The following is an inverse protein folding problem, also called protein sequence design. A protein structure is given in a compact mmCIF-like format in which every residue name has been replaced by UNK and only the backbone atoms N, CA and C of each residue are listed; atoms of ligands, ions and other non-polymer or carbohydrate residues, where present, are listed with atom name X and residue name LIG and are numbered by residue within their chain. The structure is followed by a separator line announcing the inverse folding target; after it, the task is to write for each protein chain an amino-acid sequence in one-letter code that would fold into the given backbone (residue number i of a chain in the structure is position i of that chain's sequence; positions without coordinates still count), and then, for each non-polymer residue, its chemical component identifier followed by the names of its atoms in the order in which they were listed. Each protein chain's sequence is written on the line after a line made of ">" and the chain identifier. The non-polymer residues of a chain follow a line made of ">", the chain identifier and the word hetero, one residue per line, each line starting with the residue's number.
data_IF_863412451647
#
_entry.id   IF_863412451647
#
_cell.length_a   1.000
_cell.length_b   1.000
_cell.length_c   1.000
_cell.angle_alpha   90.00
_cell.angle_beta   90.00
_cell.angle_gamma   90.00
#
_symmetry.space_group_name_H-M   'P 1'
#
loop_
_entity.id
_entity.type
_entity.pdbx_description
1 polymer ?
#
# COMPACT_ATOMS: atom_id res chain seq x y z
N UNK A 1 5.18 -10.86 -12.96
CA UNK A 1 6.22 -10.33 -12.34
C UNK A 1 5.98 -11.06 -11.27
N UNK A 2 7.39 -11.03 -10.48
CA UNK A 2 7.42 -12.24 -9.64
C UNK A 2 7.36 -10.93 -8.26
N UNK A 3 6.89 -10.87 -7.42
CA UNK A 3 6.86 -10.47 -6.44
C UNK A 3 8.27 -10.80 -4.94
N UNK A 4 9.25 -9.92 -4.19
CA UNK A 4 10.17 -10.23 -3.69
C UNK A 4 9.47 -11.46 -2.52
N UNK A 5 10.16 -12.35 -2.10
CA UNK A 5 9.98 -12.99 -0.91
C UNK A 5 9.56 -12.56 0.27
N UNK A 6 8.32 -13.12 0.79
CA UNK A 6 8.02 -12.43 2.13
C UNK A 6 8.82 -12.50 3.37
N UNK A 7 9.37 -12.32 4.02
CA UNK A 7 10.12 -12.04 5.61
C UNK A 7 9.26 -13.61 6.23
N UNK A 8 10.26 -14.24 6.63
CA UNK A 8 9.80 -15.18 6.87
C UNK A 8 8.50 -16.28 7.10
N UNK A 9 8.10 -15.97 5.48
CA UNK A 9 6.84 -17.01 4.52
C UNK A 9 7.97 -18.43 4.45
N UNK A 10 7.31 -19.54 4.82
CA UNK A 10 8.07 -20.71 4.92
C UNK A 10 7.40 -21.46 3.33
N UNK A 11 6.49 -20.61 2.66
CA UNK A 11 6.06 -21.00 1.62
C UNK A 11 7.28 -21.29 0.23
N UNK A 12 7.70 -22.74 0.87
CA UNK A 12 8.76 -23.62 -0.41
C UNK A 12 8.05 -23.41 -1.64
N UNK A 13 8.88 -22.84 -2.46
CA UNK A 13 8.11 -22.59 -4.11
C UNK A 13 8.18 -24.15 -4.26
N UNK A 14 6.88 -24.35 -4.90
CA UNK A 14 6.65 -26.16 -4.95
C UNK A 14 7.36 -26.16 -6.57
N UNK A 15 8.30 -26.95 -6.87
CA UNK A 15 9.01 -27.27 -7.50
C UNK A 15 8.31 -27.57 -9.51
N UNK A 16 7.04 -27.37 -9.31
CA UNK A 16 6.35 -27.21 -10.53
C UNK A 16 6.14 -25.92 -11.36
N UNK A 17 6.67 -24.21 -10.64
CA UNK A 17 7.21 -23.39 -11.80
C UNK A 17 5.94 -22.82 -11.71
N UNK A 18 4.72 -22.99 -11.36
CA UNK A 18 3.56 -22.24 -11.52
C UNK A 18 2.93 -21.91 -10.32
N UNK A 19 3.63 -20.51 -10.39
CA UNK A 19 2.81 -19.77 -9.02
C UNK A 19 1.26 -19.72 -8.46
N UNK A 20 0.89 -19.69 -7.64
CA UNK A 20 -0.62 -20.50 -7.18
C UNK A 20 -1.29 -18.97 -7.66
N UNK A 21 -2.12 -19.05 -7.79
CA UNK A 21 -3.47 -18.05 -8.08
C UNK A 21 -4.45 -18.06 -7.02
N UNK A 22 -5.25 -17.41 -7.10
CA UNK A 22 -6.10 -16.85 -5.90
C UNK A 22 -7.21 -15.91 -6.52
N UNK A 23 -8.03 -16.92 -6.49
CA UNK A 23 -9.58 -16.44 -7.57
C UNK A 23 -9.08 -15.85 -8.80
N UNK A 24 -7.96 -16.77 -9.51
CA UNK A 24 -7.55 -16.61 -10.73
C UNK A 24 -5.99 -15.49 -10.84
N UNK A 25 -6.07 -14.18 -10.12
CA UNK A 25 -4.87 -13.63 -9.76
C UNK A 25 -4.08 -14.07 -8.99
N UNK A 26 -2.62 -13.50 -9.72
CA UNK A 26 -1.66 -13.43 -8.90
C UNK A 26 -1.21 -12.86 -7.83
N UNK A 27 0.00 -13.34 -6.87
CA UNK A 27 -0.21 -12.48 -5.57
C UNK A 27 0.36 -11.55 -6.47
N UNK A 28 1.27 -10.66 -6.83
CA UNK A 28 1.80 -9.82 -7.22
C UNK A 28 0.65 -8.88 -7.71
N UNK A 29 -0.54 -9.23 -8.76
CA UNK A 29 -1.68 -8.76 -8.78
C UNK A 29 -2.45 -7.86 -7.84
N UNK A 30 -2.78 -8.92 -6.74
CA UNK A 30 -3.49 -9.00 -5.25
C UNK A 30 -2.70 -7.35 -4.57
N UNK A 31 -1.49 -7.89 -4.52
CA UNK A 31 -0.44 -6.61 -3.81
C UNK A 31 -0.80 -5.71 -4.29
N UNK A 32 -0.60 -5.72 -5.80
CA UNK A 32 -1.00 -4.16 -6.53
C UNK A 32 -1.63 -3.29 -6.54
N UNK A 33 -3.07 -4.29 -6.73
CA UNK A 33 -4.14 -3.61 -6.25
C UNK A 33 -4.48 -3.56 -5.02
N UNK A 34 -4.26 -3.72 -4.18
CA UNK A 34 -4.32 -3.34 -2.22
C UNK A 34 -3.01 -2.37 -2.26
N UNK A 35 -2.02 -2.23 -2.75
CA UNK A 35 -1.29 -1.00 -2.92
C UNK A 35 -1.54 0.03 -3.03
N UNK A 36 -2.13 0.08 -4.26
CA UNK A 36 -2.89 0.95 -4.90
C UNK A 36 -4.68 1.52 -4.00
N UNK A 37 -4.93 0.66 -3.15
CA UNK A 37 -5.98 1.17 -2.41
C UNK A 37 -5.34 2.61 -1.27
N UNK A 38 -4.10 1.78 -0.70
CA UNK A 38 -3.62 2.90 0.29
C UNK A 38 -3.73 4.47 -0.14
N UNK A 39 -3.66 4.78 -1.57
CA UNK A 39 -3.59 6.02 -2.03
C UNK A 39 -4.64 6.57 -1.38
N UNK A 40 -6.11 6.10 -1.26
CA UNK A 40 -7.13 6.98 -0.72
C UNK A 40 -7.45 6.72 0.94
N UNK A 41 -7.34 8.17 1.48
CA UNK A 41 -6.98 8.21 2.97
C UNK A 41 -8.15 7.67 3.56
N UNK A 42 -9.62 7.39 3.24
CA UNK A 42 -10.84 6.59 4.05
C UNK A 42 -10.47 5.49 4.29
N UNK A 43 -9.30 4.58 2.82
CA UNK A 43 -9.36 3.16 3.45
C UNK A 43 -8.41 3.27 4.29
N UNK A 44 -7.39 3.76 4.55
CA UNK A 44 -6.38 3.99 5.53
C UNK A 44 -7.38 4.37 7.03
N UNK A 45 -8.15 5.36 6.96
CA UNK A 45 -8.77 5.21 8.38
C UNK A 45 -9.90 3.81 8.17
N UNK A 46 -10.56 3.14 7.74
CA UNK A 46 -11.41 2.19 7.95
C UNK A 46 -10.21 1.08 8.42
N UNK A 47 -8.82 0.99 7.55
CA UNK A 47 -7.92 -0.10 8.20
C UNK A 47 -7.70 -0.28 10.09
N UNK A 48 -7.33 1.52 10.11
CA UNK A 48 -7.62 1.70 11.19
C UNK A 48 -8.75 1.34 12.51
N UNK A 49 -10.08 1.48 12.06
CA UNK A 49 -11.06 1.31 12.66
C UNK A 49 -11.18 -0.38 12.96
N UNK A 50 -10.95 -0.92 11.91
CA UNK A 50 -10.73 -2.34 12.06
C UNK A 50 -9.69 -3.09 12.78
N UNK A 51 -8.92 -1.56 13.50
CA UNK A 51 -7.56 -2.55 14.16
C UNK A 51 -6.43 -3.33 13.22
N UNK A 52 -6.50 -3.22 12.01
CA UNK A 52 -5.46 -3.81 11.31
C UNK A 52 -3.99 -3.06 11.47
N UNK A 53 -4.12 -1.50 11.65
CA UNK A 53 -2.72 -0.88 11.56
C UNK A 53 -2.70 -0.87 12.96
N UNK A 54 -2.55 -1.93 14.04
CA UNK A 54 -2.82 -1.85 15.35
C UNK A 54 -1.80 -3.90 15.37
N UNK A 55 -2.23 -4.42 14.14
CA UNK A 55 -1.75 -5.53 14.22
C UNK A 55 -0.03 -5.39 13.70
N UNK A 56 1.16 -6.24 14.36
CA UNK A 56 2.21 -6.17 14.30
C UNK A 56 2.54 -7.13 12.75
N UNK A 57 1.96 -8.42 12.45
CA UNK A 57 2.27 -8.76 11.52
C UNK A 57 1.54 -7.98 10.04
N UNK A 58 0.55 -7.46 10.71
CA UNK A 58 0.61 -6.50 9.35
C UNK A 58 0.95 -5.22 9.03
N UNK A 59 1.86 -4.61 10.20
CA UNK A 59 2.80 -3.41 10.11
C UNK A 59 3.89 -4.09 9.51
N UNK A 60 4.23 -5.04 9.48
CA UNK A 60 5.84 -6.19 8.90
C UNK A 60 4.94 -6.11 7.55
N UNK A 61 3.84 -6.45 7.29
CA UNK A 61 3.45 -6.46 5.77
C UNK A 61 3.38 -5.16 4.99
N UNK A 62 2.64 -4.30 5.73
CA UNK A 62 3.18 -3.08 4.98
C UNK A 62 4.57 -2.75 4.51
N UNK A 63 5.41 -3.03 6.02
CA UNK A 63 6.98 -2.66 5.28
C UNK A 63 7.47 -3.75 4.40
N UNK A 64 6.91 -4.39 4.12
CA UNK A 64 7.29 -5.79 3.02
C UNK A 64 7.15 -5.05 1.69
N UNK A 65 6.12 -4.54 1.84
CA UNK A 65 4.89 -4.02 0.64
C UNK A 65 6.15 -2.59 0.24
N UNK A 66 6.56 -2.00 1.02
CA UNK A 66 7.77 -0.86 0.75
C UNK A 66 8.47 -0.99 -0.67
N UNK A 67 8.96 -2.62 -1.18
CA UNK A 67 9.25 -2.49 -2.63
C UNK A 67 8.58 -2.23 -3.68
N UNK A 68 7.26 -1.82 -3.54
CA UNK A 68 7.16 -1.10 -4.65
C UNK A 68 7.26 0.15 -4.88
N UNK A 69 8.09 0.82 -4.05
CA UNK A 69 9.10 2.40 -4.41
C UNK A 69 10.20 1.91 -5.34
N UNK A 70 10.71 1.11 -5.58
CA UNK A 70 12.12 0.51 -6.18
C UNK A 70 11.39 -0.03 -7.66
N UNK A 71 12.62 0.18 -8.47
CA UNK A 71 12.07 -0.16 -9.95
C UNK A 71 12.29 -1.61 -9.51
N UNK A 72 11.81 -2.64 -10.38
CA UNK A 72 10.91 -2.18 -11.43
C UNK A 72 9.81 -2.15 -11.51
N UNK A 73 9.45 -2.24 -10.27
CA UNK A 73 7.88 -2.19 -9.84
C UNK A 73 7.14 -0.94 -9.70
N UNK A 74 7.71 0.36 -9.18
CA UNK A 74 7.29 1.65 -9.13
C UNK A 74 5.66 2.18 -10.31
N UNK A 75 6.50 1.82 -11.58
CA UNK A 75 6.39 1.48 -12.91
C UNK A 75 4.48 1.48 -12.97
N UNK A 76 4.35 -0.06 -11.82
CA UNK A 76 2.98 -0.32 -12.27
C UNK A 76 1.78 0.83 -11.17
N UNK A 77 2.37 1.15 -10.93
CA UNK A 77 1.39 2.25 -9.87
C UNK A 77 0.75 3.19 -10.61
N UNK A 78 -0.50 3.50 -10.57
CA UNK A 78 -1.16 4.22 -11.22
C UNK A 78 -0.88 5.48 -10.19
N UNK A 79 -1.04 5.92 -9.30
CA UNK A 79 -1.06 6.62 -8.49
C UNK A 79 0.19 6.83 -7.16
N UNK A 80 1.53 6.79 -7.96
CA UNK A 80 2.70 6.64 -7.28
C UNK A 80 3.00 7.41 -6.08
N UNK A 81 2.64 8.61 -6.19
CA UNK A 81 3.09 9.86 -5.47
C UNK A 81 1.95 9.40 -3.91
N UNK A 82 0.74 9.55 -4.25
CA UNK A 82 -0.23 9.04 -2.51
C UNK A 82 -0.07 8.05 -2.00
N UNK A 83 0.27 6.67 -2.95
CA UNK A 83 0.31 5.40 -2.29
C UNK A 83 1.71 5.27 -1.90
N UNK A 84 2.95 5.75 -2.66
CA UNK A 84 3.75 5.45 -1.46
C UNK A 84 3.94 6.53 -0.69
N UNK A 85 3.68 7.92 -0.76
CA UNK A 85 3.72 8.80 0.85
C UNK A 85 2.89 8.00 1.77
N UNK A 86 1.48 7.34 1.76
CA UNK A 86 1.07 6.60 2.61
C UNK A 86 1.27 5.27 2.98
N UNK A 87 2.09 4.82 2.97
CA UNK A 87 2.69 3.46 2.45
C UNK A 87 3.76 3.87 3.65
N UNK A 88 4.51 5.02 3.39
CA UNK A 88 5.64 5.67 4.22
C UNK A 88 5.09 5.85 5.29
N UNK A 89 4.23 6.44 5.17
CA UNK A 89 3.66 7.42 6.57
C UNK A 89 2.86 6.40 7.81
N UNK A 90 2.53 4.97 7.09
CA UNK A 90 1.41 3.98 7.97
C UNK A 90 2.67 3.11 8.55
N UNK A 91 4.20 3.46 8.48
CA UNK A 91 5.74 2.56 9.10
C UNK A 91 5.43 3.76 10.85
N UNK A 92 4.74 4.75 10.59
CA UNK A 92 5.29 5.85 11.91
C UNK A 92 3.73 5.64 12.86
N UNK A 93 3.82 4.02 14.11
CA UNK A 93 3.07 4.82 15.01
C UNK A 93 2.01 5.34 15.29
N UNK A 94 2.55 6.87 15.41
CA UNK A 94 1.73 7.53 15.48
C UNK A 94 0.57 8.04 14.51
N UNK A 95 1.19 8.04 13.22
CA UNK A 95 0.36 8.09 12.25
C UNK A 95 -0.82 7.30 12.20
N UNK A 96 -0.73 5.97 12.41
CA UNK A 96 -1.06 4.65 12.35
C UNK A 96 -2.39 5.04 13.92
N UNK A 97 -2.02 5.38 14.21
CA UNK A 97 -3.42 5.95 15.30
C UNK A 97 -3.85 7.53 15.33
N UNK A 98 -3.17 7.85 14.54
CA UNK A 98 -3.80 9.62 14.46
C UNK A 98 -4.74 9.50 13.12
N UNK A 99 -4.82 8.54 12.31
CA UNK A 99 -5.53 8.43 11.31
C UNK A 99 -6.89 8.10 11.09
N UNK A 100 -7.08 7.65 12.35
CA UNK A 100 -8.94 7.45 13.07
C UNK A 100 -9.21 9.03 12.66
N UNK A 101 -8.91 9.83 12.85
CA UNK A 101 -9.13 10.87 13.08
C UNK A 101 -10.08 11.87 11.97
N UNK A 102 -11.08 11.52 11.78
CA UNK A 102 -12.18 12.84 10.07
C UNK A 102 -10.53 13.84 9.87
N UNK A 103 -10.47 14.53 10.67
CA UNK A 103 -9.87 16.01 10.81
C UNK A 103 -8.62 15.36 9.96
N UNK A 104 -7.73 14.73 10.20
CA UNK A 104 -6.87 14.27 9.41
C UNK A 104 -6.87 13.39 8.13
N UNK A 105 -8.08 12.97 7.94
CA UNK A 105 -8.09 12.20 6.95
C UNK A 105 -8.50 13.47 5.65
N UNK A 106 -10.06 14.15 6.09
CA UNK A 106 -9.99 15.48 5.46
C UNK A 106 -8.68 16.32 5.02
N UNK A 107 -7.53 16.43 5.68
CA UNK A 107 -6.54 16.93 5.17
C UNK A 107 -5.56 16.24 4.54
N UNK A 108 -5.33 15.28 4.42
CA UNK A 108 -4.85 14.34 3.34
C UNK A 108 -5.55 14.16 1.97
N UNK A 109 -7.22 14.09 2.12
CA UNK A 109 -7.74 14.54 0.82
C UNK A 109 -7.66 15.94 0.25
N UNK A 110 -7.47 16.83 0.57
CA UNK A 110 -7.51 17.86 0.44
C UNK A 110 -6.17 18.11 -0.02
N UNK A 111 -4.83 17.79 0.16
CA UNK A 111 -3.70 17.35 0.21
C UNK A 111 -3.69 17.03 -1.37
N UNK A 112 -3.99 15.62 -1.49
CA UNK A 112 -3.71 15.28 -3.06
C UNK A 112 -4.58 16.10 -3.76
N UNK A 113 -5.73 16.43 -3.68
CA UNK A 113 -6.61 17.14 -4.50
C UNK A 113 -6.05 18.32 -5.14
N UNK A 114 -4.72 19.11 -4.14
CA UNK A 114 -3.89 20.01 -3.96
C UNK A 114 -2.96 19.65 -5.27
N UNK A 115 -2.04 18.32 -5.09
CA UNK A 115 -0.95 17.76 -5.28
C UNK A 115 -1.61 17.75 -7.16
N UNK A 116 -3.01 16.93 -7.66
CA UNK A 116 -3.70 16.64 -8.56
C UNK A 116 -3.67 17.65 -9.44
N UNK A 117 -4.19 18.83 -8.91
CA UNK A 117 -4.63 20.38 -9.82
C UNK A 117 -2.91 20.47 -10.10
N UNK A 118 -1.78 20.84 -8.97
CA UNK A 118 -0.32 21.54 -9.38
C UNK A 118 0.06 20.27 -10.46
N UNK A 119 0.33 19.15 -10.63
CA UNK A 119 0.19 18.31 -11.99
C UNK A 119 -0.21 18.90 -13.49
N UNK A 120 -1.64 18.69 -13.02
CA UNK A 120 -2.14 18.76 -14.38
C UNK A 120 -2.06 20.31 -14.94
N UNK A 121 -1.48 21.63 -14.36
CA UNK A 121 -1.51 22.97 -14.29
C UNK A 121 0.01 23.21 -14.88
N UNK A 122 1.19 21.93 -14.81
CA UNK A 122 2.24 21.91 -15.32
C UNK A 122 2.28 20.92 -16.41
N UNK A 123 1.52 20.70 -17.06
CA UNK A 123 1.29 19.64 -18.61
C UNK A 123 1.09 20.69 -19.24
#
# INVERSE_FOLDING_TARGET
>A
MQPPNVPGSAMEVDAGGEEPKYGGFTRFEIELEFVQCLANPYYLNHLAAQKYLSKPEFVAYLDYLQYWSRPPYVKYLTYPGPTLKHLELLQQERFRRDILSPDLVQGLVEEGMKAAVVWHAQG
#
